data_IF_586288083466
#
_entry.id   IF_586288083466
#
_cell.length_a   1.000
_cell.length_b   1.000
_cell.length_c   1.000
_cell.angle_alpha   90.00
_cell.angle_beta   90.00
_cell.angle_gamma   90.00
#
_symmetry.space_group_name_H-M   'P 1'
#
loop_
_entity.id
_entity.type
_entity.pdbx_description
1 polymer ?
#
# COMPACT_ATOMS: atom_id res chain seq x y z
N UNK A 1 3.26 9.73 -35.22
CA UNK A 1 3.35 9.80 -33.31
C UNK A 1 2.84 11.48 -32.54
N UNK A 2 2.20 11.74 -32.45
CA UNK A 2 2.09 12.84 -30.92
C UNK A 2 3.31 12.80 -29.94
N UNK A 3 4.47 13.49 -29.74
CA UNK A 3 5.54 13.62 -29.13
C UNK A 3 4.73 13.90 -27.86
N UNK A 4 4.95 13.23 -26.73
CA UNK A 4 4.35 13.67 -25.28
C UNK A 4 4.22 14.79 -24.66
N UNK A 5 3.27 15.67 -24.68
CA UNK A 5 3.70 16.80 -23.75
C UNK A 5 4.37 16.54 -22.97
N UNK A 6 5.34 17.90 -22.13
CA UNK A 6 5.98 17.88 -20.94
C UNK A 6 4.81 18.07 -20.20
N UNK A 7 5.15 17.47 -19.02
CA UNK A 7 3.87 17.87 -18.08
C UNK A 7 4.23 17.65 -16.24
N UNK A 8 4.48 18.61 -15.88
CA UNK A 8 5.14 18.72 -14.08
C UNK A 8 4.16 18.49 -13.55
N UNK A 9 4.19 17.33 -12.86
CA UNK A 9 3.23 16.44 -11.70
C UNK A 9 3.90 16.69 -10.20
N UNK A 10 2.37 17.27 -9.54
CA UNK A 10 2.90 17.18 -8.29
C UNK A 10 2.20 16.65 -7.60
N UNK A 11 2.60 15.55 -6.76
CA UNK A 11 1.79 14.63 -6.10
C UNK A 11 2.01 15.14 -4.63
N UNK A 12 0.74 15.26 -4.11
CA UNK A 12 0.45 15.34 -2.38
C UNK A 12 0.19 14.29 -2.08
N UNK A 13 0.93 13.55 -0.90
CA UNK A 13 0.21 12.53 0.25
C UNK A 13 -0.45 13.75 1.24
N UNK A 14 -1.66 13.12 1.60
CA UNK A 14 -2.52 13.82 2.56
C UNK A 14 -2.24 13.14 4.05
N UNK A 15 -2.17 14.07 4.76
CA UNK A 15 -1.99 13.88 6.29
C UNK A 15 -3.16 12.62 7.09
N UNK A 16 -2.52 11.92 8.13
CA UNK A 16 -3.23 11.16 8.59
C UNK A 16 -3.68 11.91 9.51
N UNK A 17 -5.19 11.62 10.11
CA UNK A 17 -5.84 11.72 11.54
C UNK A 17 -4.81 11.59 11.87
N UNK A 18 -4.94 12.77 13.36
CA UNK A 18 -4.06 12.60 14.28
C UNK A 18 -4.20 11.51 15.34
N UNK A 19 -5.65 11.00 15.15
CA UNK A 19 -6.12 9.80 16.16
C UNK A 19 -6.40 8.63 15.32
N UNK A 20 -5.14 8.67 14.62
CA UNK A 20 -4.96 7.05 13.62
C UNK A 20 -3.88 6.45 13.87
N UNK A 21 -4.51 5.17 14.34
CA UNK A 21 -3.21 3.99 15.02
C UNK A 21 -2.25 3.89 13.73
N UNK A 22 -2.56 4.71 12.76
CA UNK A 22 -1.51 4.50 11.63
C UNK A 22 -0.50 5.53 11.80
N UNK A 23 -0.71 6.53 12.38
CA UNK A 23 0.11 7.35 13.03
C UNK A 23 1.84 7.39 13.42
N UNK A 24 1.41 6.38 14.53
CA UNK A 24 2.76 5.89 15.21
C UNK A 24 3.46 6.70 15.85
N UNK A 25 2.88 7.78 16.21
CA UNK A 25 3.80 9.12 16.82
C UNK A 25 4.62 9.33 17.57
N UNK A 26 4.40 8.40 18.69
CA UNK A 26 5.18 8.36 19.86
C UNK A 26 6.57 7.02 19.44
N UNK A 27 6.12 6.25 18.36
CA UNK A 27 7.28 5.51 18.19
C UNK A 27 8.27 6.08 17.10
N UNK A 28 7.47 6.59 16.12
CA UNK A 28 8.70 7.91 14.79
C UNK A 28 9.40 8.56 16.42
N UNK A 29 8.57 9.52 17.07
CA UNK A 29 9.42 10.12 17.86
C UNK A 29 10.86 9.60 18.40
N UNK A 30 10.31 8.20 18.98
CA UNK A 30 11.64 7.51 20.09
C UNK A 30 13.00 7.53 18.86
N UNK A 31 12.32 6.94 17.46
CA UNK A 31 13.12 5.87 16.71
C UNK A 31 13.45 7.14 16.05
N UNK A 32 13.18 8.32 16.12
CA UNK A 32 14.09 9.61 15.35
C UNK A 32 13.42 9.80 14.10
N UNK A 33 12.18 9.23 13.75
CA UNK A 33 11.34 9.21 12.61
C UNK A 33 10.60 10.28 12.63
N UNK A 34 10.22 10.96 11.03
CA UNK A 34 9.13 11.61 10.92
C UNK A 34 7.67 10.88 11.14
N UNK A 35 7.86 9.74 10.06
CA UNK A 35 6.24 8.89 10.19
C UNK A 35 6.91 7.34 10.15
N UNK A 36 5.85 6.61 10.21
CA UNK A 36 6.04 5.05 9.89
C UNK A 36 6.20 4.64 8.59
N UNK A 37 5.56 4.73 7.89
CA UNK A 37 5.62 4.09 6.46
C UNK A 37 5.76 5.36 5.18
N UNK A 38 6.47 5.31 4.23
CA UNK A 38 6.16 6.10 2.94
C UNK A 38 4.99 5.45 1.89
N UNK A 39 4.92 6.83 1.16
CA UNK A 39 3.27 6.77 0.44
C UNK A 39 3.39 5.70 -0.74
N UNK A 40 3.66 4.65 -1.00
CA UNK A 40 4.04 3.61 -1.51
C UNK A 40 2.93 3.45 -3.01
N UNK A 41 1.85 3.55 -3.35
CA UNK A 41 0.72 4.20 -3.90
C UNK A 41 0.90 5.07 -4.87
N UNK A 42 1.51 6.28 -4.44
CA UNK A 42 1.90 7.38 -5.10
C UNK A 42 2.57 7.29 -6.33
N UNK A 43 4.01 6.70 -5.31
CA UNK A 43 5.26 6.05 -5.80
C UNK A 43 5.15 5.13 -7.27
N UNK A 44 4.16 4.50 -6.72
CA UNK A 44 3.54 3.25 -7.59
C UNK A 44 3.48 4.37 -9.25
N UNK A 45 2.03 4.78 -9.05
CA UNK A 45 1.56 5.56 -9.63
C UNK A 45 2.69 6.37 -10.74
N UNK A 46 3.33 7.29 -9.39
CA UNK A 46 4.66 8.45 -10.72
C UNK A 46 4.87 7.35 -11.49
N UNK A 47 5.48 6.23 -11.18
CA UNK A 47 6.13 5.01 -12.49
C UNK A 47 5.83 5.09 -13.37
N UNK A 48 4.46 4.63 -13.18
CA UNK A 48 3.44 4.45 -14.61
C UNK A 48 3.16 5.55 -15.35
N UNK A 49 3.50 7.05 -15.21
CA UNK A 49 3.48 8.30 -15.53
C UNK A 49 4.27 7.97 -16.91
N UNK A 50 3.87 8.90 -18.11
CA UNK A 50 5.02 8.91 -19.62
C UNK A 50 6.00 9.30 -18.65
N UNK A 51 7.29 9.08 -19.36
CA UNK A 51 8.52 9.16 -19.08
C UNK A 51 8.94 10.89 -19.36
N UNK A 52 8.02 11.52 -20.11
CA UNK A 52 8.21 12.82 -20.40
C UNK A 52 7.88 13.71 -19.29
N UNK A 53 6.98 13.28 -18.36
CA UNK A 53 6.26 13.47 -17.60
C UNK A 53 7.16 13.87 -16.11
N UNK A 54 7.88 15.37 -15.71
CA UNK A 54 8.34 15.20 -14.24
C UNK A 54 7.31 15.36 -12.95
N UNK A 55 8.07 14.45 -11.97
CA UNK A 55 6.98 14.04 -11.02
C UNK A 55 8.28 15.03 -9.80
N UNK A 56 7.44 15.50 -9.23
CA UNK A 56 7.89 16.27 -7.39
C UNK A 56 6.83 15.30 -6.37
N UNK A 57 7.13 14.69 -5.47
CA UNK A 57 6.54 14.51 -4.49
C UNK A 57 6.74 15.35 -3.21
N UNK A 58 5.29 15.59 -2.24
CA UNK A 58 5.54 16.25 -0.88
C UNK A 58 4.31 15.38 0.00
N UNK A 59 5.48 14.54 0.63
CA UNK A 59 4.60 14.23 1.76
C UNK A 59 4.46 14.96 2.67
N UNK A 60 2.78 15.43 2.88
CA UNK A 60 2.21 16.60 3.70
C UNK A 60 2.31 16.27 5.12
N UNK A 61 2.99 14.76 5.50
CA UNK A 61 3.44 14.72 6.62
C UNK A 61 4.52 15.02 7.53
N UNK A 62 5.77 14.57 6.17
CA UNK A 62 7.00 15.08 6.67
C UNK A 62 7.19 16.52 6.36
N UNK A 63 6.63 17.12 5.67
CA UNK A 63 7.29 18.38 5.07
C UNK A 63 5.62 19.52 4.38
N UNK A 64 5.93 20.73 4.19
CA UNK A 64 5.38 21.69 4.21
C UNK A 64 5.22 21.81 2.32
N UNK A 65 3.55 22.15 2.07
CA UNK A 65 3.43 22.86 0.24
C UNK A 65 4.57 24.24 0.39
N UNK A 66 4.82 24.57 -0.93
CA UNK A 66 5.10 25.92 -0.63
C UNK A 66 4.21 26.69 -2.37
N UNK A 67 4.40 27.81 -2.10
CA UNK A 67 3.76 28.53 -3.41
C UNK A 67 4.96 28.62 -4.67
N UNK A 68 6.43 28.01 -4.79
CA UNK A 68 6.86 27.50 -5.50
C UNK A 68 6.05 26.23 -6.64
N UNK A 69 6.30 25.22 -5.47
CA UNK A 69 5.51 23.64 -5.42
C UNK A 69 4.03 23.86 -6.62
N UNK A 70 3.28 24.88 -6.27
CA UNK A 70 2.13 25.22 -7.23
C UNK A 70 2.31 25.57 -8.18
N UNK A 71 3.28 27.07 -8.40
CA UNK A 71 3.47 27.41 -9.30
C UNK A 71 4.82 27.04 -10.34
N UNK A 72 5.13 25.48 -10.40
CA UNK A 72 6.41 24.74 -10.95
C UNK A 72 4.73 23.80 -11.63
N UNK A 73 3.82 23.21 -11.04
CA UNK A 73 3.30 22.38 -11.32
C UNK A 73 2.44 22.70 -12.46
N UNK A 74 1.57 21.39 -13.07
CA UNK A 74 1.12 21.47 -14.34
C UNK A 74 -0.28 21.05 -13.88
N UNK A 75 -0.10 19.79 -13.09
CA UNK A 75 -1.50 18.74 -12.57
C UNK A 75 -0.62 18.34 -11.61
N UNK A 76 -1.74 18.37 -10.09
CA UNK A 76 -1.80 17.85 -8.85
C UNK A 76 -2.48 16.52 -8.68
N UNK A 77 -1.84 15.55 -8.26
CA UNK A 77 -2.29 13.97 -7.74
C UNK A 77 -2.41 14.45 -6.50
N UNK A 78 -3.28 13.17 -5.97
CA UNK A 78 -3.40 13.28 -4.38
C UNK A 78 -4.23 11.74 -4.03
N UNK A 79 -4.19 11.26 -2.94
CA UNK A 79 -5.16 10.61 -2.83
C UNK A 79 -4.68 9.52 -1.56
N UNK A 80 -5.26 8.96 -1.31
CA UNK A 80 -5.40 7.54 0.35
C UNK A 80 -6.12 7.22 0.66
N UNK A 81 -6.16 6.47 1.98
CA UNK A 81 -6.97 5.70 2.65
C UNK A 81 -8.04 6.83 3.29
N UNK A 82 -8.61 5.99 4.13
CA UNK A 82 -10.00 6.88 5.12
C UNK A 82 -9.56 7.38 5.89
N UNK A 83 -8.36 7.10 6.57
CA UNK A 83 -7.82 8.51 7.72
C UNK A 83 -7.48 9.53 6.80
N UNK A 84 -6.80 9.96 6.02
CA UNK A 84 -6.06 10.87 4.87
C UNK A 84 -7.76 11.74 4.28
N UNK A 85 -8.87 11.12 4.72
CA UNK A 85 -9.56 11.28 3.54
C UNK A 85 -10.26 13.18 4.11
N UNK A 86 -9.81 13.39 5.34
CA UNK A 86 -10.24 15.18 5.60
C UNK A 86 -8.95 15.61 4.84
N UNK A 87 -8.04 15.63 5.19
CA UNK A 87 -6.55 16.38 4.57
C UNK A 87 -7.03 16.15 3.03
N UNK A 88 -7.17 14.97 2.36
CA UNK A 88 -7.37 15.14 0.97
C UNK A 88 -8.53 15.93 0.56
N UNK A 89 -9.54 16.09 0.66
CA UNK A 89 -10.62 17.06 0.81
C UNK A 89 -10.20 18.39 0.35
N UNK A 90 -9.38 19.06 1.54
CA UNK A 90 -8.58 20.18 1.97
C UNK A 90 -7.62 20.70 0.83
N UNK A 91 -7.00 19.30 0.26
CA UNK A 91 -5.94 19.58 -0.68
C UNK A 91 -6.85 19.80 -1.96
N UNK A 92 -7.57 19.18 -2.10
CA UNK A 92 -8.45 19.34 -3.26
C UNK A 92 -8.63 20.74 -3.54
N UNK A 93 -9.47 21.42 -2.22
CA UNK A 93 -9.80 23.48 -2.21
C UNK A 93 -8.70 23.47 -2.26
N UNK A 94 -7.63 23.25 -1.40
CA UNK A 94 -6.61 24.13 -2.01
C UNK A 94 -5.74 24.04 -3.45
N UNK A 95 -5.73 22.76 -4.06
CA UNK A 95 -5.24 22.86 -5.48
C UNK A 95 -6.48 23.80 -6.26
N UNK A 96 -7.54 23.83 -6.03
CA UNK A 96 -8.41 24.40 -6.86
C UNK A 96 -8.74 26.00 -6.63
N UNK A 97 -8.22 26.38 -5.25
CA UNK A 97 -8.10 28.08 -4.74
C UNK A 97 -7.19 28.48 -5.67
N UNK A 98 -5.40 27.53 -5.81
CA UNK A 98 -4.72 28.22 -6.86
C UNK A 98 -4.93 27.94 -8.04
N UNK A 99 -5.71 27.28 -8.70
CA UNK A 99 -6.10 27.18 -9.97
C UNK A 99 -5.34 26.25 -10.41
N UNK A 100 -5.33 24.83 -10.27
CA UNK A 100 -4.25 23.79 -10.21
C UNK A 100 -5.54 23.13 -10.84
N UNK A 101 -5.72 21.87 -11.61
CA UNK A 101 -6.26 21.12 -11.81
C UNK A 101 -5.99 19.95 -10.60
N UNK A 102 -6.92 18.75 -10.33
CA UNK A 102 -6.91 17.75 -9.36
C UNK A 102 -6.98 16.49 -9.78
N UNK A 103 -6.11 15.62 -9.68
CA UNK A 103 -6.41 14.23 -9.91
C UNK A 103 -6.28 13.49 -8.38
N UNK A 104 -7.56 12.91 -8.35
CA UNK A 104 -7.63 12.14 -6.74
C UNK A 104 -7.90 10.61 -7.15
N UNK A 105 -7.45 9.70 -6.09
CA UNK A 105 -7.20 8.15 -6.56
C UNK A 105 -7.11 7.65 -5.62
N UNK A 106 -7.06 6.35 -5.36
CA UNK A 106 -6.74 5.33 -4.23
C UNK A 106 -8.04 4.66 -3.57
N UNK A 107 -7.55 3.85 -2.57
CA UNK A 107 -8.45 3.04 -1.76
C UNK A 107 -9.57 4.32 -1.16
N UNK A 108 -9.83 4.91 -0.71
CA UNK A 108 -10.98 5.71 -0.61
C UNK A 108 -11.93 6.26 -1.10
N UNK A 109 -11.37 7.04 -2.34
CA UNK A 109 -11.76 7.50 -3.61
C UNK A 109 -12.32 6.81 -4.57
N UNK A 110 -11.66 5.16 -4.71
CA UNK A 110 -12.46 4.54 -4.89
C UNK A 110 -13.76 4.07 -4.35
N UNK A 111 -13.78 3.91 -2.99
CA UNK A 111 -15.30 3.31 -2.34
C UNK A 111 -16.15 3.89 -2.20
N UNK A 112 -15.57 5.47 -2.43
CA UNK A 112 -16.78 6.73 -1.86
C UNK A 112 -16.81 7.95 -2.72
N UNK A 113 -16.19 7.47 -3.98
CA UNK A 113 -16.16 8.39 -5.01
C UNK A 113 -16.87 9.80 -5.00
N UNK A 114 -18.52 10.06 -4.47
CA UNK A 114 -19.29 11.05 -4.72
C UNK A 114 -18.40 11.86 -3.59
N UNK A 115 -17.89 11.38 -2.38
CA UNK A 115 -17.06 12.39 -1.24
C UNK A 115 -16.23 13.32 -2.38
N UNK A 116 -15.84 13.21 -3.11
CA UNK A 116 -14.46 13.89 -3.68
C UNK A 116 -14.52 14.35 -5.36
N UNK A 117 -16.70 14.16 -5.67
CA UNK A 117 -16.54 15.24 -6.74
C UNK A 117 -16.07 16.49 -6.94
N UNK A 118 -15.43 17.00 -5.94
CA UNK A 118 -14.44 18.61 -6.48
C UNK A 118 -13.32 18.10 -7.29
N UNK A 119 -12.62 17.35 -7.25
CA UNK A 119 -11.44 16.96 -7.72
C UNK A 119 -12.33 17.01 -9.89
N UNK A 120 -11.13 17.78 -10.67
CA UNK A 120 -11.65 17.77 -11.76
C UNK A 120 -11.18 16.86 -12.44
N UNK A 121 -10.46 15.40 -12.02
CA UNK A 121 -10.17 13.84 -12.12
C UNK A 121 -10.32 12.96 -11.50
N UNK A 122 -11.09 12.06 -11.56
CA UNK A 122 -11.21 10.96 -10.65
C UNK A 122 -10.50 9.76 -11.26
N UNK A 123 -9.41 8.92 -11.02
CA UNK A 123 -9.26 7.33 -11.22
C UNK A 123 -9.25 6.73 -10.61
N UNK A 124 -10.34 5.75 -10.35
CA UNK A 124 -10.31 4.80 -9.50
C UNK A 124 -10.53 3.05 -9.58
N UNK A 125 -9.62 2.87 -8.79
CA UNK A 125 -10.00 1.44 -9.08
C UNK A 125 -8.19 1.56 -8.72
N UNK A 126 -7.67 -0.05 -9.60
CA UNK A 126 -6.78 -0.06 -9.71
C UNK A 126 -5.70 0.84 -10.94
N UNK A 127 -5.15 1.57 -10.42
CA UNK A 127 -4.09 2.47 -11.56
C UNK A 127 -3.71 1.45 -13.10
N UNK A 128 -3.31 0.80 -12.72
CA UNK A 128 -2.42 -0.41 -13.95
C UNK A 128 -3.69 -0.37 -14.70
N UNK A 129 -4.62 -0.63 -14.35
CA UNK A 129 -6.15 -0.73 -15.58
C UNK A 129 -6.73 0.39 -16.04
N UNK A 130 -6.19 1.51 -15.93
CA UNK A 130 -6.62 3.10 -16.34
C UNK A 130 -6.07 4.19 -16.65
N UNK A 131 -4.91 4.20 -15.57
CA UNK A 131 -4.08 5.32 -16.28
C UNK A 131 -3.79 5.75 -17.67
N UNK A 132 -3.37 4.23 -18.29
CA UNK A 132 -3.29 5.01 -19.74
C UNK A 132 -4.05 5.67 -20.11
N UNK A 133 -5.52 5.56 -20.11
CA UNK A 133 -6.75 6.35 -20.31
C UNK A 133 -6.89 7.44 -20.15
N UNK A 134 -6.50 7.73 -18.89
CA UNK A 134 -6.58 8.86 -17.62
C UNK A 134 -5.23 10.02 -18.75
N UNK A 135 -4.29 9.66 -18.88
CA UNK A 135 -3.05 10.64 -19.64
C UNK A 135 -3.01 10.53 -21.15
N UNK A 136 -3.77 9.86 -21.56
CA UNK A 136 -4.53 10.16 -22.79
C UNK A 136 -5.27 11.28 -23.03
N UNK A 137 -6.53 10.94 -22.24
CA UNK A 137 -7.52 12.29 -22.37
C UNK A 137 -6.42 13.49 -21.55
N UNK A 138 -5.59 13.81 -20.71
CA UNK A 138 -4.83 14.85 -20.19
C UNK A 138 -4.61 15.37 -21.63
N UNK A 139 -3.52 14.48 -22.23
CA UNK A 139 -2.55 14.55 -23.39
C UNK A 139 -3.84 15.49 -24.25
N UNK A 140 -4.83 14.84 -24.81
CA UNK A 140 -6.08 15.32 -25.66
C UNK A 140 -6.24 16.84 -25.48
N UNK A 141 -6.36 17.48 -24.38
CA UNK A 141 -7.03 18.55 -24.01
C UNK A 141 -7.95 18.53 -23.04
N UNK A 142 -8.56 17.23 -22.51
CA UNK A 142 -9.50 17.08 -21.63
C UNK A 142 -9.11 17.69 -20.36
N UNK A 143 -10.56 18.78 -19.57
CA UNK A 143 -9.96 18.93 -18.25
C UNK A 143 -10.61 18.43 -17.19
N UNK A 144 -11.39 18.09 -17.31
CA UNK A 144 -12.00 16.91 -16.01
C UNK A 144 -12.49 15.81 -16.82
N UNK A 145 -13.13 14.88 -15.78
CA UNK A 145 -13.66 12.95 -16.00
C UNK A 145 -13.39 12.09 -14.58
N UNK A 146 -14.00 11.36 -15.06
CA UNK A 146 -14.20 10.31 -14.45
C UNK A 146 -13.28 8.79 -14.81
N UNK A 147 -12.44 8.19 -14.80
CA UNK A 147 -12.02 7.45 -14.94
C UNK A 147 -11.61 6.13 -14.27
N UNK A 148 -12.24 4.57 -14.61
CA UNK A 148 -12.55 3.90 -13.40
C UNK A 148 -12.24 2.41 -13.95
N UNK A 149 -11.19 1.99 -13.47
CA UNK A 149 -10.55 0.11 -14.08
C UNK A 149 -11.55 -0.87 -13.83
N UNK A 150 -11.44 -1.62 -14.46
CA UNK A 150 -12.81 -2.86 -14.56
C UNK A 150 -11.96 -3.49 -13.02
N UNK A 151 -12.83 -3.94 -12.53
CA UNK A 151 -12.83 -4.45 -10.97
C UNK A 151 -11.78 -5.78 -11.07
N UNK A 152 -10.77 -5.98 -10.67
CA UNK A 152 -9.85 -6.96 -10.19
C UNK A 152 -9.70 -7.69 -11.27
N UNK A 153 -9.12 -6.99 -12.36
CA UNK A 153 -8.67 -7.30 -13.96
C UNK A 153 -7.53 -6.71 -14.33
N UNK A 154 -6.83 -5.84 -13.38
CA UNK A 154 -5.48 -4.98 -12.99
C UNK A 154 -4.38 -6.42 -13.52
N UNK A 155 -3.51 -6.61 -14.03
CA UNK A 155 -2.65 -6.83 -14.61
C UNK A 155 -1.21 -6.84 -13.69
N UNK A 156 -0.82 -7.50 -12.03
CA UNK A 156 0.30 -6.45 -11.58
C UNK A 156 1.05 -7.21 -12.07
N UNK A 157 1.51 -7.90 -12.75
CA UNK A 157 2.82 -8.23 -13.20
C UNK A 157 3.30 -7.18 -14.15
N UNK A 158 2.63 -6.21 -14.42
CA UNK A 158 2.63 -5.48 -15.29
C UNK A 158 3.07 -3.80 -14.57
N UNK A 159 2.89 -4.01 -13.18
CA UNK A 159 3.22 -3.17 -12.26
C UNK A 159 4.62 -2.73 -12.34
N UNK A 160 5.38 -1.37 -12.43
CA UNK A 160 6.40 -0.94 -12.50
C UNK A 160 7.59 -0.63 -10.79
N UNK A 161 8.77 -1.05 -10.64
CA UNK A 161 9.06 -0.75 -9.67
C UNK A 161 8.52 1.30 -9.44
N UNK A 162 7.85 0.98 -7.87
CA UNK A 162 7.88 2.75 -7.74
C UNK A 162 9.31 3.25 -7.89
N UNK A 163 9.13 4.37 -8.09
CA UNK A 163 9.69 5.76 -7.80
C UNK A 163 9.98 6.25 -5.83
N UNK A 164 10.67 5.38 -5.81
CA UNK A 164 11.24 4.89 -4.55
C UNK A 164 12.30 6.43 -4.45
N UNK A 165 13.03 6.90 -5.47
CA UNK A 165 14.11 8.06 -5.70
C UNK A 165 13.35 9.61 -5.27
N UNK A 166 11.76 9.57 -5.49
CA UNK A 166 11.02 10.29 -5.08
C UNK A 166 10.96 10.85 -3.76
N UNK A 167 11.30 9.76 -2.25
CA UNK A 167 11.50 9.63 -1.14
C UNK A 167 12.69 10.05 -0.69
N UNK A 168 12.31 10.80 0.58
CA UNK A 168 13.32 11.18 1.79
C UNK A 168 13.44 9.91 2.77
N UNK A 169 14.20 8.93 2.09
CA UNK A 169 14.17 7.47 2.87
C UNK A 169 14.56 7.75 4.78
N UNK A 170 14.93 8.68 4.94
CA UNK A 170 15.46 9.04 6.08
C UNK A 170 14.25 9.51 7.24
N UNK A 171 13.24 9.45 6.33
CA UNK A 171 11.70 10.29 6.99
C UNK A 171 11.17 8.90 7.76
N UNK A 172 11.42 8.24 7.15
CA UNK A 172 10.39 7.26 7.61
C UNK A 172 10.84 5.52 8.41
N UNK A 173 10.54 5.50 8.90
CA UNK A 173 10.57 4.03 9.80
C UNK A 173 11.17 2.75 8.94
N UNK A 174 10.27 2.59 8.41
CA UNK A 174 9.82 1.44 7.24
C UNK A 174 9.79 1.81 5.60
N UNK A 175 10.08 1.36 4.51
CA UNK A 175 9.58 1.34 3.31
C UNK A 175 8.64 0.06 3.08
N UNK A 176 7.73 0.20 2.16
CA UNK A 176 6.79 -0.51 1.60
C UNK A 176 7.02 -1.57 0.45
N UNK A 177 6.70 -2.55 0.16
CA UNK A 177 6.09 -3.07 -1.40
C UNK A 177 5.66 -3.97 -0.92
N UNK A 178 5.23 -4.71 -2.24
CA UNK A 178 3.79 -4.85 -2.23
C UNK A 178 3.96 -6.32 -3.34
N UNK A 179 3.71 -7.18 -2.72
CA UNK A 179 4.25 -8.47 -3.55
C UNK A 179 2.45 -9.19 -4.61
N UNK A 180 1.32 -9.00 -3.26
CA UNK A 180 0.09 -9.41 -3.74
C UNK A 180 -1.16 -8.85 -3.53
N UNK A 181 -2.00 -8.65 -4.66
CA UNK A 181 -3.16 -7.94 -3.69
C UNK A 181 -4.38 -8.82 -3.67
N UNK A 182 -5.70 -8.50 -3.18
CA UNK A 182 -6.23 -9.55 -2.83
C UNK A 182 -6.59 -10.60 -1.60
N UNK A 183 -7.87 -10.85 -0.99
CA UNK A 183 -8.01 -11.51 -0.26
C UNK A 183 -8.79 -12.53 -0.19
N UNK A 184 -8.66 -14.21 0.10
CA UNK A 184 -9.56 -15.25 -0.19
C UNK A 184 -10.68 -14.96 0.92
N UNK A 185 -10.48 -14.84 1.82
CA UNK A 185 -11.57 -14.77 2.79
C UNK A 185 -13.07 -13.30 2.58
N UNK A 186 -13.68 -13.42 3.51
CA UNK A 186 -14.99 -12.83 3.31
C UNK A 186 -15.30 -12.07 4.65
N UNK A 187 -14.85 -11.65 4.87
CA UNK A 187 -15.02 -10.60 6.31
C UNK A 187 -15.68 -9.64 6.39
N UNK A 188 -16.89 -9.45 7.62
CA UNK A 188 -17.82 -8.43 6.47
C UNK A 188 -17.30 -7.38 6.77
N UNK A 189 -16.46 -6.44 7.93
CA UNK A 189 -15.86 -5.49 8.04
C UNK A 189 -14.67 -4.78 6.67
N UNK A 190 -14.46 -5.89 6.05
CA UNK A 190 -13.47 -5.48 5.73
C UNK A 190 -13.40 -5.41 3.82
N UNK A 191 -12.83 -4.39 3.28
CA UNK A 191 -13.51 -3.45 1.99
C UNK A 191 -12.65 -4.33 0.76
N UNK A 192 -11.54 -4.82 1.64
CA UNK A 192 -10.42 -5.04 0.13
C UNK A 192 -11.58 -5.94 -0.68
N UNK A 193 -12.11 -7.45 -0.39
CA UNK A 193 -12.30 -8.05 -1.54
C UNK A 193 -13.06 -7.06 -2.36
N UNK A 194 -13.81 -5.93 -1.92
CA UNK A 194 -14.54 -5.26 -3.13
C UNK A 194 -13.59 -4.28 -3.86
N UNK A 195 -12.72 -3.83 -3.38
CA UNK A 195 -11.44 -3.45 -3.66
C UNK A 195 -10.44 -3.94 -4.71
N UNK A 196 -9.96 -5.40 -4.40
CA UNK A 196 -9.25 -5.95 -5.15
C UNK A 196 -9.17 -6.99 -5.32
N UNK A 197 -10.58 -7.56 -5.02
CA UNK A 197 -11.39 -8.74 -5.10
C UNK A 197 -10.40 -10.61 -4.08
N UNK A 198 -11.18 -11.66 -4.56
CA UNK A 198 -10.94 -12.71 -3.46
C UNK A 198 -10.03 -13.46 -4.11
N UNK A 199 -9.39 -13.13 -5.78
CA UNK A 199 -8.51 -13.94 -5.57
C UNK A 199 -6.85 -13.05 -5.85
N UNK A 200 -6.04 -13.85 -5.03
CA UNK A 200 -4.86 -12.96 -5.00
C UNK A 200 -4.09 -13.19 -6.00
N UNK A 201 -3.89 -11.72 -6.91
CA UNK A 201 -2.63 -11.65 -7.85
C UNK A 201 -1.60 -11.35 -7.57
N UNK A 202 -0.57 -11.85 -7.82
CA UNK A 202 0.74 -11.90 -7.59
C UNK A 202 1.38 -11.20 -8.39
N UNK A 203 2.85 -10.42 -8.20
CA UNK A 203 3.60 -10.20 -8.96
C UNK A 203 4.56 -11.20 -9.22
N UNK A 204 5.41 -10.90 -9.89
CA UNK A 204 6.72 -11.87 -10.41
C UNK A 204 7.66 -11.63 -9.13
N UNK A 205 8.53 -13.33 -9.34
CA UNK A 205 10.14 -12.85 -8.53
C UNK A 205 10.40 -12.03 -8.98
N UNK A 206 11.11 -11.66 -10.89
CA UNK A 206 11.81 -10.59 -10.72
C UNK A 206 11.66 -9.39 -10.71
N UNK A 207 10.20 -9.19 -10.58
CA UNK A 207 9.81 -7.79 -10.02
C UNK A 207 9.87 -7.42 -9.03
N UNK A 208 9.50 -8.26 -7.68
CA UNK A 208 10.17 -8.21 -6.41
C UNK A 208 11.63 -8.03 -6.06
N UNK A 209 12.26 -8.80 -7.01
CA UNK A 209 13.47 -8.98 -6.89
C UNK A 209 14.22 -7.63 -7.18
N UNK A 210 13.66 -6.46 -8.26
CA UNK A 210 13.81 -5.85 -8.92
C UNK A 210 13.54 -4.89 -8.04
N UNK A 211 12.40 -4.47 -7.38
CA UNK A 211 11.98 -3.49 -6.22
C UNK A 211 12.94 -3.59 -5.12
N UNK A 212 13.40 -4.42 -4.88
CA UNK A 212 14.02 -4.64 -3.24
C UNK A 212 16.05 -4.48 -4.22
N UNK A 213 16.19 -4.48 -5.34
CA UNK A 213 17.81 -3.91 -6.05
C UNK A 213 17.43 -2.61 -5.86
N UNK A 214 16.41 -2.12 -6.37
CA UNK A 214 16.53 -0.65 -6.64
C UNK A 214 16.32 0.48 -5.06
N UNK A 215 16.07 -0.48 -4.13
CA UNK A 215 15.79 0.09 -2.72
C UNK A 215 17.26 -0.07 -1.95
N UNK A 216 18.22 -1.35 -2.65
CA UNK A 216 19.04 -1.87 -1.79
C UNK A 216 20.80 -1.05 -2.70
N UNK A 217 20.37 -0.60 -3.92
CA UNK A 217 21.04 0.64 -4.76
C UNK A 217 20.85 1.72 -4.51
N UNK A 218 20.04 2.06 -3.77
CA UNK A 218 19.69 3.75 -3.29
C UNK A 218 20.39 3.58 -1.94
N UNK A 219 20.85 2.91 -1.41
CA UNK A 219 21.35 2.39 0.16
C UNK A 219 20.85 2.31 1.29
N UNK A 220 19.67 1.94 0.71
CA UNK A 220 18.62 1.60 1.71
C UNK A 220 18.64 0.35 2.38
N UNK A 221 18.74 0.04 4.02
CA UNK A 221 19.67 -0.99 4.41
C UNK A 221 18.30 -1.16 5.82
N UNK A 222 17.28 -1.95 6.34
CA UNK A 222 16.63 -2.33 7.44
C UNK A 222 15.08 -2.67 6.94
N UNK A 223 14.20 -2.27 7.90
CA UNK A 223 13.04 -2.67 7.73
C UNK A 223 11.85 -2.09 6.67
N UNK A 224 11.77 -3.59 5.87
CA UNK A 224 10.87 -3.63 4.50
C UNK A 224 9.53 -4.18 4.97
N UNK A 225 8.26 -3.45 4.94
CA UNK A 225 7.10 -4.19 4.93
C UNK A 225 6.27 -4.44 3.50
N UNK A 226 6.01 -5.99 3.52
CA UNK A 226 5.24 -6.35 2.53
C UNK A 226 3.33 -6.40 2.88
N UNK A 227 3.14 -4.98 2.39
CA UNK A 227 1.99 -3.95 2.55
C UNK A 227 0.85 -5.11 1.32
N UNK A 228 0.90 -6.25 1.98
CA UNK A 228 -0.40 -7.54 1.21
C UNK A 228 -1.46 -7.11 2.15
N UNK A 229 -2.84 -7.62 1.35
CA UNK A 229 -3.72 -7.48 2.44
C UNK A 229 -3.88 -8.86 3.30
N UNK A 230 -3.02 -9.68 2.74
CA UNK A 230 -3.00 -10.90 3.32
C UNK A 230 -1.95 -11.99 2.96
N UNK A 231 -0.60 -12.00 2.82
CA UNK A 231 0.79 -12.11 2.30
C UNK A 231 0.85 -13.56 1.87
N UNK A 232 -0.12 -14.47 2.68
CA UNK A 232 -0.48 -16.13 2.08
C UNK A 232 -1.34 -16.50 1.71
N UNK A 233 -2.25 -15.32 1.27
CA UNK A 233 -3.30 -15.65 0.23
C UNK A 233 -3.23 -16.49 -0.91
N UNK A 234 -2.01 -16.70 -1.60
CA UNK A 234 -1.64 -17.67 -2.24
C UNK A 234 -0.35 -18.26 -1.97
N UNK A 235 -0.69 -19.15 -1.41
CA UNK A 235 0.57 -20.36 -0.31
C UNK A 235 1.27 -20.72 -1.84
N UNK A 236 0.71 -20.92 -2.59
CA UNK A 236 1.51 -21.91 -4.10
C UNK A 236 2.68 -20.67 -5.29
N UNK A 237 1.98 -19.46 -5.23
CA UNK A 237 3.17 -18.72 -5.54
C UNK A 237 4.33 -18.39 -4.61
N UNK A 238 3.63 -17.87 -3.20
CA UNK A 238 4.61 -17.56 -2.30
C UNK A 238 5.51 -19.07 -2.19
N UNK A 239 5.03 -19.95 -2.06
CA UNK A 239 6.33 -21.24 -2.36
C UNK A 239 7.82 -21.56 -3.34
N UNK A 240 7.00 -20.52 -4.37
CA UNK A 240 8.03 -20.48 -5.09
C UNK A 240 9.11 -18.98 -4.95
N UNK A 241 8.38 -18.17 -4.52
CA UNK A 241 8.79 -16.82 -4.50
C UNK A 241 10.17 -16.49 -3.17
N UNK A 242 9.56 -17.20 -1.88
CA UNK A 242 10.31 -17.19 -0.52
C UNK A 242 12.07 -17.71 -0.90
N UNK A 243 11.86 -19.00 -1.57
CA UNK A 243 13.20 -19.41 -1.91
C UNK A 243 14.13 -18.40 -2.44
N UNK A 244 13.83 -17.98 -3.54
CA UNK A 244 14.62 -17.23 -4.42
C UNK A 244 14.64 -15.62 -3.48
N UNK A 245 13.95 -15.31 -2.81
CA UNK A 245 14.12 -14.35 -1.86
C UNK A 245 14.97 -14.33 -0.91
N UNK A 246 14.84 -15.67 0.21
CA UNK A 246 15.81 -15.85 0.56
C UNK A 246 17.59 -16.10 0.40
N UNK A 247 17.76 -16.86 -1.16
CA UNK A 247 18.54 -16.49 -1.30
C UNK A 247 19.18 -14.98 -1.74
N UNK A 248 18.43 -14.08 -2.58
CA UNK A 248 18.66 -12.97 -2.50
C UNK A 248 19.19 -11.86 -1.18
N UNK A 249 18.64 -12.04 -0.06
CA UNK A 249 19.05 -12.12 0.72
C UNK A 249 20.22 -12.66 1.19
N UNK A 250 20.43 -13.73 1.44
CA UNK A 250 21.84 -13.94 1.60
C UNK A 250 22.72 -14.01 0.90
N UNK A 251 23.34 -13.82 -0.47
CA UNK A 251 24.22 -13.46 -1.33
C UNK A 251 24.35 -11.59 -1.16
N UNK A 252 23.39 -10.88 0.08
CA UNK A 252 23.81 -9.74 0.14
C UNK A 252 23.93 -9.07 1.55
N UNK A 253 24.15 -10.57 2.34
CA UNK A 253 24.31 -10.38 3.90
C UNK A 253 23.67 -9.78 4.38
N UNK A 254 22.32 -10.49 4.32
CA UNK A 254 20.62 -9.71 5.10
C UNK A 254 21.02 -8.37 5.18
N UNK A 255 20.71 -7.66 3.88
CA UNK A 255 20.39 -5.95 3.51
C UNK A 255 19.09 -5.87 4.60
N UNK A 256 17.93 -6.24 4.34
CA UNK A 256 16.55 -6.02 4.84
C UNK A 256 16.05 -7.37 5.83
N UNK A 257 15.37 -6.80 6.49
CA UNK A 257 14.30 -7.78 7.58
C UNK A 257 13.06 -7.50 7.06
N UNK A 258 12.23 -7.98 7.29
CA UNK A 258 10.39 -7.91 6.87
C UNK A 258 9.60 -8.21 7.57
N UNK A 259 8.65 -7.64 7.45
CA UNK A 259 7.42 -7.71 8.03
C UNK A 259 6.26 -7.91 7.14
N UNK A 260 4.84 -8.26 7.11
CA UNK A 260 4.06 -8.93 6.63
C UNK A 260 2.38 -8.67 7.06
N UNK A 261 1.38 -8.45 6.59
CA UNK A 261 0.06 -8.45 6.96
C UNK A 261 -0.34 -9.98 6.94
N UNK A 262 -1.20 -11.21 7.57
CA UNK A 262 -0.92 -12.32 7.35
C UNK A 262 -1.89 -13.02 7.93
N UNK A 263 -2.72 -13.59 7.59
CA UNK A 263 -4.09 -14.66 8.66
C UNK A 263 -3.68 -15.46 8.92
N UNK A 264 -3.95 -15.82 10.60
CA UNK A 264 -3.52 -16.73 12.07
C UNK A 264 -3.64 -17.91 11.21
N UNK A 265 -3.89 -18.45 9.96
CA UNK A 265 -3.51 -19.57 9.50
C UNK A 265 -2.89 -20.05 8.97
N UNK A 266 -1.54 -18.79 8.91
CA UNK A 266 -0.06 -19.42 8.81
C UNK A 266 0.13 -20.02 9.90
N UNK A 267 0.08 -20.44 11.03
CA UNK A 267 0.09 -21.38 11.66
C UNK A 267 0.49 -22.98 11.33
N UNK A 268 -0.49 -23.50 10.29
CA UNK A 268 -1.15 -24.18 10.15
C UNK A 268 -0.01 -24.82 9.13
N UNK A 269 1.12 -24.32 9.01
CA UNK A 269 2.13 -24.57 7.75
C UNK A 269 3.19 -24.37 7.92
N UNK A 270 3.81 -25.19 8.81
CA UNK A 270 5.12 -24.88 9.60
C UNK A 270 6.13 -25.19 8.44
N UNK A 271 5.96 -24.85 7.37
CA UNK A 271 6.96 -25.14 6.13
C UNK A 271 6.84 -24.01 5.78
N UNK A 272 5.58 -23.22 5.50
CA UNK A 272 5.77 -21.88 4.79
C UNK A 272 6.73 -20.58 6.28
N UNK A 273 5.77 -21.21 7.59
CA UNK A 273 6.87 -20.12 8.94
C UNK A 273 8.63 -20.67 8.27
N UNK A 274 9.05 -21.85 8.11
CA UNK A 274 10.38 -22.04 7.95
C UNK A 274 10.98 -21.11 7.07
N UNK A 275 10.20 -20.66 5.47
CA UNK A 275 10.58 -20.25 4.57
C UNK A 275 10.73 -18.84 4.84
N UNK A 276 9.33 -18.62 5.22
CA UNK A 276 9.76 -17.03 5.69
C UNK A 276 10.55 -16.54 6.58
N UNK A 277 11.10 -16.86 7.89
CA UNK A 277 12.49 -17.05 8.64
C UNK A 277 13.25 -17.03 8.18
N UNK A 278 13.40 -17.95 6.91
CA UNK A 278 14.61 -18.51 5.96
C UNK A 278 15.03 -17.03 4.89
N UNK A 279 14.14 -15.99 5.04
CA UNK A 279 13.81 -15.04 4.16
C UNK A 279 14.04 -13.72 4.97
N UNK A 280 14.42 -13.69 6.34
CA UNK A 280 14.26 -12.90 7.08
C UNK A 280 12.88 -12.55 7.50
N UNK A 281 11.58 -12.80 7.81
CA UNK A 281 10.75 -11.94 7.52
C UNK A 281 10.69 -12.01 9.56
N UNK A 282 10.50 -11.07 10.23
CA UNK A 282 10.95 -11.02 11.77
C UNK A 282 9.69 -10.81 12.77
N UNK A 283 8.78 -10.21 11.67
CA UNK A 283 7.13 -10.25 12.28
C UNK A 283 6.01 -10.18 11.39
N UNK A 284 5.29 -10.22 12.00
CA UNK A 284 3.58 -10.39 11.30
C UNK A 284 2.34 -10.23 11.88
N UNK A 285 1.91 -8.67 11.15
CA UNK A 285 0.44 -8.49 11.72
C UNK A 285 -0.75 -9.71 11.76
N UNK A 286 -1.14 -9.90 12.66
CA UNK A 286 -2.43 -10.99 12.49
C UNK A 286 -3.60 -9.92 13.27
N UNK A 287 -4.87 -10.09 12.20
CA UNK A 287 -6.02 -10.17 12.03
C UNK A 287 -6.74 -10.83 13.40
N UNK A 288 -6.76 -10.57 14.71
CA UNK A 288 -7.46 -12.00 15.82
C UNK A 288 -8.81 -11.45 15.72
N UNK A 289 -9.11 -9.94 15.94
CA UNK A 289 -10.52 -9.30 15.73
C UNK A 289 -11.43 -9.34 17.44
N UNK A 290 -11.61 -10.85 17.58
CA UNK A 290 -12.25 -10.80 18.94
C UNK A 290 -11.63 -12.22 19.05
N UNK A 291 -11.61 -12.45 20.91
CA UNK A 291 -11.13 -13.85 21.35
C UNK A 291 -12.74 -14.75 20.97
N UNK A 292 -14.11 -13.84 21.15
CA UNK A 292 -15.30 -14.56 20.99
C UNK A 292 -15.59 -15.41 19.93
N UNK A 293 -15.69 -16.96 19.92
CA UNK A 293 -16.00 -17.15 18.50
C UNK A 293 -17.27 -16.89 18.05
N UNK A 294 -18.21 -16.75 18.65
CA UNK A 294 -19.83 -16.15 18.57
C UNK A 294 -19.69 -15.19 17.88
N UNK A 295 -19.01 -13.84 17.88
CA UNK A 295 -18.46 -12.95 17.18
C UNK A 295 -17.62 -12.65 15.96
N UNK A 296 -17.07 -13.63 16.02
CA UNK A 296 -15.60 -14.43 15.20
C UNK A 296 -16.81 -14.91 13.89
N UNK A 297 -18.07 -15.95 14.02
CA UNK A 297 -18.66 -16.42 13.22
C UNK A 297 -19.63 -15.21 12.45
N UNK A 298 -20.39 -14.32 13.57
CA UNK A 298 -21.17 -13.13 13.07
C UNK A 298 -20.25 -12.01 11.73
N UNK A 299 -19.30 -12.14 12.42
CA UNK A 299 -18.13 -11.50 11.21
C UNK A 299 -18.04 -11.85 10.18
N UNK A 300 -17.93 -13.15 10.01
CA UNK A 300 -17.38 -14.32 9.03
C UNK A 300 -15.82 -14.57 8.41
N UNK A 301 -15.30 -13.92 10.12
CA UNK A 301 -13.69 -14.61 10.25
C UNK A 301 -13.79 -15.74 10.57
N UNK A 302 -13.98 -16.82 9.20
CA UNK A 302 -13.44 -18.01 9.31
C UNK A 302 -12.34 -18.39 9.50
N UNK A 303 -11.44 -18.20 9.12
CA UNK A 303 -9.68 -18.12 9.31
C UNK A 303 -9.75 -18.24 10.82
N UNK A 304 -10.22 -17.60 12.09
CA UNK A 304 -9.98 -17.86 13.35
C UNK A 304 -10.73 -18.52 13.79
N UNK A 305 -12.03 -18.80 13.67
CA UNK A 305 -12.71 -19.89 14.17
C UNK A 305 -12.25 -21.68 14.41
N UNK A 306 -12.71 -21.97 15.30
CA UNK A 306 -11.88 -24.15 15.07
C UNK A 306 -10.62 -23.82 15.86
N UNK A 307 -10.02 -23.02 16.12
CA UNK A 307 -8.85 -23.04 16.52
C UNK A 307 -8.56 -22.14 17.84
N UNK A 308 -7.11 -23.15 18.34
CA UNK A 308 -6.74 -22.31 19.29
C UNK A 308 -5.92 -21.03 19.01
N UNK A 309 -6.48 -19.97 19.47
CA UNK A 309 -5.65 -18.40 18.79
C UNK A 309 -3.65 -18.53 18.93
N UNK A 310 -3.93 -19.01 20.89
CA UNK A 310 -3.02 -18.64 21.44
C UNK A 310 -1.75 -19.66 21.04
N UNK A 311 -2.29 -20.93 20.56
CA UNK A 311 -1.34 -22.00 20.45
C UNK A 311 -0.79 -21.72 18.66
N UNK A 312 -1.93 -20.85 17.68
CA UNK A 312 -1.43 -20.77 16.74
C UNK A 312 0.23 -19.47 17.02
N UNK A 313 -0.58 -18.42 17.57
CA UNK A 313 0.27 -17.51 18.09
C UNK A 313 2.23 -18.21 18.29
N UNK A 314 1.81 -18.98 19.38
CA UNK A 314 3.44 -19.71 20.06
C UNK A 314 3.62 -20.74 18.93
N UNK A 315 3.08 -21.11 17.42
CA UNK A 315 3.51 -21.57 16.78
C UNK A 315 4.48 -20.52 15.99
N UNK A 316 3.76 -19.26 15.69
CA UNK A 316 4.53 -18.09 15.08
C UNK A 316 5.85 -18.10 15.61
N UNK A 317 5.60 -17.45 17.00
CA UNK A 317 6.88 -18.04 17.83
C UNK A 317 7.83 -18.52 17.56
N UNK A 318 7.39 -19.85 17.84
CA UNK A 318 8.33 -20.39 17.37
C UNK A 318 9.51 -20.98 16.28
N UNK A 319 8.56 -20.10 14.91
CA UNK A 319 9.44 -19.84 14.11
C UNK A 319 10.23 -18.62 13.91
N UNK A 320 10.25 -17.53 15.13
CA UNK A 320 10.82 -16.42 15.45
C UNK A 320 10.60 -15.63 14.75
N UNK A 321 9.05 -15.58 14.46
CA UNK A 321 8.34 -14.06 14.41
C UNK A 321 7.61 -13.47 15.42
N UNK A 322 7.78 -12.08 15.25
CA UNK A 322 6.94 -11.33 16.25
C UNK A 322 5.30 -11.55 15.53
N UNK A 323 4.81 -11.36 16.40
CA UNK A 323 3.06 -11.36 16.16
C UNK A 323 2.56 -9.64 16.64
N UNK A 324 1.98 -9.15 15.98
CA UNK A 324 1.49 -7.60 16.36
C UNK A 324 -0.10 -8.21 15.98
N UNK A 325 -0.95 -8.28 16.70
CA UNK A 325 -2.58 -8.47 17.05
C UNK A 325 -3.38 -7.67 16.71
N UNK A 326 -4.44 -7.18 15.79
CA UNK A 326 -5.41 -6.74 15.75
C UNK A 326 -6.82 -6.87 16.04
N UNK A 327 -7.17 -6.00 17.00
CA UNK A 327 -8.82 -6.11 17.50
C UNK A 327 -9.69 -4.84 17.65
N UNK A 328 -10.87 -5.82 17.41
CA UNK A 328 -11.99 -5.07 16.90
C UNK A 328 -13.06 -4.70 18.31
N UNK A 329 -13.21 -3.70 18.46
CA UNK A 329 -14.13 -3.00 19.97
C UNK A 329 -15.22 -2.48 19.17
N UNK A 330 -16.68 -2.62 19.99
CA UNK A 330 -17.58 -1.74 19.72
C UNK A 330 -18.52 -2.93 18.83
N UNK A 331 -18.67 -3.87 18.43
CA UNK A 331 -19.83 -4.88 17.96
C UNK A 331 -21.21 -4.35 17.83
N UNK A 332 -22.27 -4.13 17.72
CA UNK A 332 -23.66 -3.97 18.09
C UNK A 332 -24.64 -4.80 18.55
N UNK A 333 -24.05 -5.75 19.20
CA UNK A 333 -24.14 -6.94 19.65
C UNK A 333 -23.40 -7.75 20.69
N UNK A 334 -23.20 -7.48 20.98
CA UNK A 334 -22.53 -8.18 22.59
C UNK A 334 -22.55 -7.66 23.63
#
# INVERSE_FOLDING_TARGET
MNTPCPCNVLMLYPRFTADSVWSFAESCKLMGVRRPAAPLGLITVAAMLPGSWTVRLVDCNTASITDDDFAWADLVFTGGMLPQQADTLRLIELCRSRGKPVVVGGPDPTSSPHIYAAADFQVLGEAEGVIDEFVAAWESGVRSGVFTAPKFQADVTKTPVPRFDLLNIQDYLYLGVQYSRGCPFTCEFCDIIELYGRVPRTKTTPQMLAELDALYDMGYRGHLDFVDDNFIGNKKSLRLFLPELADWQRTRDYPFEFSTEASVNLADDPKLLEMMAAANFFGVFVGIESPDPATLVAMKKKQNTRRNIAESIHKIYGAGMLVTAGFIVGFDKL
#
